data_IF_850488958224
#
_entry.id   IF_850488958224
#
_cell.length_a   1.000
_cell.length_b   1.000
_cell.length_c   1.000
_cell.angle_alpha   90.00
_cell.angle_beta   90.00
_cell.angle_gamma   90.00
#
_symmetry.space_group_name_H-M   'P 1'
#
loop_
_entity.id
_entity.type
_entity.pdbx_description
1 polymer ?
#
# COMPACT_ATOMS: atom_id res chain seq x y z
N UNK A 1 25.22 -5.05 13.40
CA UNK A 1 23.93 -4.11 13.49
C UNK A 1 22.83 -4.90 13.33
N UNK A 2 21.91 -5.57 14.07
CA UNK A 2 20.59 -5.46 13.52
C UNK A 2 19.93 -4.14 13.34
N UNK A 3 19.44 -4.44 11.76
CA UNK A 3 18.35 -3.70 10.83
C UNK A 3 17.20 -3.42 11.96
N UNK A 4 16.90 -2.15 12.56
CA UNK A 4 16.04 -1.30 13.39
C UNK A 4 14.36 -2.00 12.76
N UNK A 5 13.94 -3.01 13.22
CA UNK A 5 12.66 -3.82 12.97
C UNK A 5 11.34 -2.67 12.95
N UNK A 6 11.42 -2.52 11.44
CA UNK A 6 10.71 -1.17 11.30
C UNK A 6 9.02 -1.98 11.36
N UNK A 7 8.60 -1.61 12.17
CA UNK A 7 6.98 -2.29 12.97
C UNK A 7 5.61 -1.43 12.93
N UNK A 8 6.08 -0.22 11.25
CA UNK A 8 5.00 0.66 10.87
C UNK A 8 3.86 -0.56 10.17
N UNK A 9 2.63 -0.59 10.57
CA UNK A 9 1.73 -0.61 9.74
C UNK A 9 1.64 -0.84 8.36
N UNK A 10 1.33 -1.67 7.75
CA UNK A 10 1.10 -1.26 5.86
C UNK A 10 -0.58 -0.62 6.17
N UNK A 11 -0.80 0.90 5.39
CA UNK A 11 -1.75 1.33 5.03
C UNK A 11 -2.68 0.63 4.37
N UNK A 12 -2.56 -0.46 3.33
CA UNK A 12 -3.22 -0.83 2.78
C UNK A 12 -2.42 -2.18 2.28
N UNK A 13 -3.27 -3.52 2.15
CA UNK A 13 -2.77 -5.11 1.67
C UNK A 13 -4.06 -5.75 0.67
N UNK A 14 -2.94 -5.17 -0.51
CA UNK A 14 -4.42 -6.63 -1.75
C UNK A 14 -3.66 -7.51 -1.94
N UNK A 15 -3.91 -8.79 -1.95
CA UNK A 15 -3.59 -10.37 -2.96
C UNK A 15 -3.84 -9.92 -4.51
N UNK A 16 -2.79 -10.56 -4.96
CA UNK A 16 -3.42 -10.93 -6.21
C UNK A 16 -4.15 -11.78 -6.27
N UNK A 17 -5.00 -11.28 -7.71
CA UNK A 17 -6.32 -12.28 -7.95
C UNK A 17 -6.10 -13.75 -8.15
N UNK A 18 -4.73 -14.39 -8.48
CA UNK A 18 -4.06 -15.41 -8.54
C UNK A 18 -2.91 -15.49 -8.00
N UNK A 19 -2.55 -17.16 -7.31
CA UNK A 19 -1.22 -17.45 -7.01
C UNK A 19 -1.11 -16.57 -5.44
N UNK A 20 -0.18 -16.44 -4.78
CA UNK A 20 0.01 -15.98 -3.45
C UNK A 20 1.29 -14.21 -3.17
N UNK A 21 1.18 -13.90 -4.12
CA UNK A 21 1.83 -12.46 -4.35
C UNK A 21 0.53 -11.41 -3.49
N UNK A 22 1.29 -10.42 -2.94
CA UNK A 22 0.41 -9.24 -2.61
C UNK A 22 1.18 -7.64 -3.09
N UNK A 23 0.41 -6.63 -3.10
CA UNK A 23 0.83 -5.31 -3.26
C UNK A 23 0.42 -4.73 -1.75
N UNK A 24 1.13 -4.00 -1.33
CA UNK A 24 0.59 -2.84 0.01
C UNK A 24 1.58 -1.54 -0.28
N UNK A 25 0.82 -0.82 0.69
CA UNK A 25 0.96 0.71 0.98
C UNK A 25 1.70 1.02 2.24
N UNK A 26 3.04 1.81 2.14
CA UNK A 26 3.81 1.57 3.46
C UNK A 26 4.68 2.92 3.32
N UNK A 27 4.20 4.06 4.31
CA UNK A 27 5.31 5.28 4.06
C UNK A 27 4.55 5.63 2.96
N UNK A 28 3.33 5.99 2.39
CA UNK A 28 2.99 6.75 1.06
C UNK A 28 3.38 5.90 -0.44
N UNK A 29 3.86 4.93 -0.03
CA UNK A 29 4.35 4.23 -1.56
C UNK A 29 4.04 2.89 -1.41
N UNK A 30 3.90 2.56 -2.70
CA UNK A 30 3.77 0.83 -3.25
C UNK A 30 4.88 -0.25 -2.73
N UNK A 31 4.53 -1.02 -2.53
CA UNK A 31 5.52 -2.57 -2.63
C UNK A 31 4.75 -3.51 -3.03
N UNK A 32 5.67 -4.14 -3.70
CA UNK A 32 5.07 -5.42 -4.42
C UNK A 32 6.01 -6.81 -3.62
N UNK A 33 5.30 -7.71 -3.14
CA UNK A 33 5.80 -9.33 -3.28
C UNK A 33 5.33 -10.43 -3.98
N UNK A 34 6.41 -10.98 -5.00
CA UNK A 34 5.79 -11.94 -5.81
C UNK A 34 5.29 -13.29 -4.46
N UNK A 35 5.36 -13.17 -3.62
CA UNK A 35 4.74 -14.52 -2.37
C UNK A 35 5.14 -14.33 -1.30
N UNK A 36 4.04 -14.41 -0.67
CA UNK A 36 4.13 -14.14 0.78
C UNK A 36 5.26 -14.47 2.13
N UNK A 37 5.77 -15.61 1.01
CA UNK A 37 6.73 -16.42 1.93
C UNK A 37 8.37 -15.67 1.36
N UNK A 38 8.22 -14.85 0.25
CA UNK A 38 9.28 -14.04 -0.10
C UNK A 38 10.17 -13.29 0.44
N UNK A 39 11.51 -12.94 0.55
CA UNK A 39 12.19 -12.03 1.51
C UNK A 39 12.74 -10.73 0.81
N UNK A 40 12.33 -11.00 -0.74
CA UNK A 40 12.09 -10.05 -1.34
C UNK A 40 11.23 -9.48 -1.63
N UNK A 41 11.44 -7.83 -1.84
CA UNK A 41 10.10 -6.92 -1.49
C UNK A 41 10.55 -5.82 -2.55
N UNK A 42 9.70 -5.54 -4.19
CA UNK A 42 10.00 -4.62 -5.11
C UNK A 42 8.97 -3.38 -4.83
N UNK A 43 9.86 -1.84 -4.71
CA UNK A 43 9.34 -0.95 -4.41
C UNK A 43 9.03 -0.50 -5.89
N UNK A 44 7.35 -0.06 -5.86
CA UNK A 44 7.21 0.26 -6.96
C UNK A 44 7.22 1.69 -7.06
N UNK A 45 7.02 2.60 -6.25
CA UNK A 45 6.86 4.02 -5.56
C UNK A 45 7.93 4.84 -4.94
N UNK A 46 8.62 5.68 -5.41
CA UNK A 46 9.57 5.98 -4.48
C UNK A 46 9.20 7.68 -4.05
N UNK A 47 8.07 7.81 -4.11
CA UNK A 47 7.85 9.29 -4.04
C UNK A 47 8.16 10.14 -2.04
N UNK A 48 8.80 11.55 -2.17
CA UNK A 48 8.39 12.08 -0.66
C UNK A 48 7.46 12.83 -0.55
N UNK A 49 7.17 13.23 0.77
CA UNK A 49 6.57 14.32 1.18
C UNK A 49 4.67 14.27 0.44
N UNK A 50 4.19 14.96 -0.01
CA UNK A 50 2.35 15.07 0.40
C UNK A 50 1.64 13.88 -0.83
N UNK A 51 2.83 13.40 -1.42
CA UNK A 51 2.26 12.42 -2.41
C UNK A 51 2.18 10.92 -1.83
N UNK A 52 0.90 10.50 -1.82
CA UNK A 52 0.34 8.94 -1.54
C UNK A 52 -0.36 8.30 -2.89
N UNK A 53 0.85 7.46 -2.66
CA UNK A 53 0.42 6.45 -3.77
C UNK A 53 -0.88 4.98 -3.18
N UNK A 54 -1.33 4.34 -4.12
CA UNK A 54 -2.39 3.39 -3.73
C UNK A 54 -3.03 3.69 -2.69
N UNK A 55 -3.23 4.66 -1.40
CA UNK A 55 -4.20 5.32 -0.68
C UNK A 55 -4.51 6.46 -0.78
N UNK A 56 -6.34 6.64 -1.39
CA UNK A 56 -6.56 8.12 -1.36
C UNK A 56 -6.36 9.07 -0.58
N UNK A 57 -6.45 10.54 -0.35
CA UNK A 57 -6.66 11.49 0.74
C UNK A 57 -7.93 11.52 1.20
N UNK A 58 -8.21 12.20 2.61
CA UNK A 58 -9.56 12.34 2.93
C UNK A 58 -10.28 12.22 1.89
N UNK A 59 -10.56 13.45 1.18
CA UNK A 59 -11.47 13.95 0.50
C UNK A 59 -11.59 12.83 -0.91
N UNK A 60 -10.96 12.24 -0.85
CA UNK A 60 -11.53 11.26 -2.14
C UNK A 60 -12.63 9.91 -0.85
N UNK A 61 -11.83 9.81 -0.17
CA UNK A 61 -12.76 8.66 0.91
C UNK A 61 -13.82 9.18 1.40
N UNK A 62 -14.19 10.64 1.80
CA UNK A 62 -14.69 10.73 2.65
C UNK A 62 -16.18 11.68 2.10
N UNK A 63 -15.31 12.33 0.45
CA UNK A 63 -16.65 12.82 0.15
C UNK A 63 -16.90 11.90 -1.49
N UNK A 64 -16.05 12.15 -2.07
CA UNK A 64 -16.45 11.20 -3.60
C UNK A 64 -16.59 10.25 -3.30
N UNK A 65 -16.49 8.72 -2.31
CA UNK A 65 -16.69 7.87 -2.48
C UNK A 65 -18.20 7.45 -1.41
N UNK A 66 -18.46 8.16 -0.90
CA UNK A 66 -19.91 8.61 -0.28
C UNK A 66 -21.01 8.88 -1.43
N UNK A 67 -20.70 9.83 -2.25
CA UNK A 67 -21.57 10.26 -3.05
C UNK A 67 -21.63 8.72 -4.04
N UNK A 68 -20.73 8.29 -4.61
CA UNK A 68 -20.88 7.00 -5.31
C UNK A 68 -21.56 6.13 -4.73
N UNK A 69 -21.64 5.83 -3.29
CA UNK A 69 -22.57 4.88 -2.74
C UNK A 69 -24.53 5.15 -2.57
N UNK A 70 -24.55 6.54 -3.00
CA UNK A 70 -25.83 7.05 -2.79
C UNK A 70 -27.11 7.15 -3.97
N UNK A 71 -25.77 6.51 -4.96
CA UNK A 71 -26.66 6.41 -6.33
C UNK A 71 -26.25 4.41 -7.28
#
# INVERSE_FOLDING_TARGET
MEAIKDNSPAQLVVWSPVGNGFVYVKENNIYYKESAKDDKTVQITSTVGYISNGVPDWVYEGIFRKEKRMN
#
